data_IF_562446213147
#
_entry.id   IF_562446213147
#
_cell.length_a   1.000
_cell.length_b   1.000
_cell.length_c   1.000
_cell.angle_alpha   90.00
_cell.angle_beta   90.00
_cell.angle_gamma   90.00
#
_symmetry.space_group_name_H-M   'P 1'
#
loop_
_entity.id
_entity.type
_entity.pdbx_description
1 polymer ?
#
# COMPACT_ATOMS: atom_id res chain seq x y z
N UNK A 1 -7.94 -0.03 -11.73
CA UNK A 1 -8.76 1.05 -11.82
C UNK A 1 -8.08 2.32 -10.62
N UNK A 2 -7.54 3.11 -11.45
CA UNK A 2 -6.99 4.44 -10.77
C UNK A 2 -7.47 5.23 -9.98
N UNK A 3 -7.12 5.57 -8.96
CA UNK A 3 -8.20 6.89 -8.25
C UNK A 3 -8.22 7.77 -8.96
N UNK A 4 -9.18 9.17 -8.53
CA UNK A 4 -8.87 10.30 -9.29
C UNK A 4 -8.40 11.34 -7.87
N UNK A 5 -7.79 12.12 -7.68
CA UNK A 5 -7.96 13.39 -6.98
C UNK A 5 -8.98 13.26 -6.13
N UNK A 6 -10.14 13.90 -6.79
CA UNK A 6 -11.50 14.10 -6.31
C UNK A 6 -12.06 13.05 -5.74
N UNK A 7 -12.03 11.66 -5.92
CA UNK A 7 -12.21 11.03 -5.29
C UNK A 7 -12.12 10.63 -3.76
N UNK A 8 -10.18 10.92 -3.43
CA UNK A 8 -9.90 11.33 -2.73
C UNK A 8 -10.28 12.06 -1.53
N UNK A 9 -10.67 13.31 -2.45
CA UNK A 9 -11.51 14.14 -1.68
C UNK A 9 -12.45 14.51 -0.90
N UNK A 10 -13.87 13.59 -2.08
CA UNK A 10 -14.87 13.15 -1.53
C UNK A 10 -14.98 12.42 -0.30
N UNK A 11 -14.14 10.93 0.12
CA UNK A 11 -13.49 10.39 0.93
C UNK A 11 -13.66 11.56 2.67
N UNK A 12 -12.24 12.31 1.80
CA UNK A 12 -11.81 12.99 3.51
C UNK A 12 -12.97 13.98 3.89
N UNK A 13 -13.17 14.64 3.10
CA UNK A 13 -14.81 15.79 3.74
C UNK A 13 -15.70 15.21 4.01
N UNK A 14 -16.33 13.79 3.32
CA UNK A 14 -17.39 13.07 3.75
C UNK A 14 -17.12 12.31 5.15
N UNK A 15 -15.69 12.13 5.78
CA UNK A 15 -15.36 11.12 6.77
C UNK A 15 -14.80 11.87 8.08
N UNK A 16 -14.18 13.45 7.55
CA UNK A 16 -13.20 14.11 8.70
C UNK A 16 -14.43 14.73 9.28
N UNK A 17 -16.05 15.35 8.65
CA UNK A 17 -16.88 15.24 9.35
C UNK A 17 -17.50 14.62 10.75
N UNK A 18 -17.10 13.10 10.36
CA UNK A 18 -17.27 12.24 11.36
C UNK A 18 -16.64 11.94 12.51
N UNK A 19 -15.33 12.06 11.99
CA UNK A 19 -14.11 11.57 13.08
C UNK A 19 -12.70 11.81 11.83
N UNK A 20 -11.77 12.08 12.79
CA UNK A 20 -10.15 12.52 12.38
C UNK A 20 -9.69 11.20 11.87
N UNK A 21 -10.37 10.04 12.50
CA UNK A 21 -9.57 8.50 12.61
C UNK A 21 -9.99 7.92 11.27
N UNK A 22 -9.23 8.04 10.48
CA UNK A 22 -9.46 7.01 9.25
C UNK A 22 -8.59 7.19 7.90
N UNK A 23 -8.39 6.19 7.42
CA UNK A 23 -7.32 6.14 6.38
C UNK A 23 -7.62 5.55 5.25
N UNK A 24 -7.19 5.95 3.83
CA UNK A 24 -7.83 5.43 2.71
C UNK A 24 -6.67 4.80 2.00
N UNK A 25 -7.56 3.57 1.97
CA UNK A 25 -6.72 2.40 0.75
C UNK A 25 -6.92 2.82 -0.73
N UNK A 26 -5.93 3.65 -1.39
CA UNK A 26 -6.12 4.89 -2.54
C UNK A 26 -5.38 3.55 -3.94
N UNK A 27 -5.99 3.19 -4.92
CA UNK A 27 -5.67 2.31 -6.14
C UNK A 27 -4.89 2.94 -6.76
N UNK A 28 -3.05 2.48 -6.74
CA UNK A 28 -2.17 3.18 -7.09
C UNK A 28 -1.67 2.33 -8.42
N UNK A 29 -1.91 1.27 -9.01
CA UNK A 29 -1.49 0.40 -9.64
C UNK A 29 -1.72 -0.91 -9.10
N UNK A 30 -1.32 -1.28 -7.57
CA UNK A 30 -1.27 -2.44 -6.64
C UNK A 30 -2.54 -3.59 -7.19
N UNK A 31 -1.35 -4.83 -6.70
CA UNK A 31 -2.65 -5.60 -6.94
C UNK A 31 -2.43 -6.92 -5.42
N UNK A 32 -3.09 -7.46 -5.24
CA UNK A 32 -3.25 -8.69 -4.15
C UNK A 32 -2.55 -9.92 -4.80
N UNK A 33 -1.25 -10.54 -4.35
CA UNK A 33 -0.28 -11.57 -4.45
C UNK A 33 0.56 -11.40 -5.06
N UNK A 34 1.59 -12.59 -5.66
CA UNK A 34 2.87 -12.20 -6.49
C UNK A 34 2.74 -13.05 -7.45
N UNK A 35 3.11 -11.76 -7.98
CA UNK A 35 3.15 -11.93 -10.02
C UNK A 35 4.67 -12.17 -10.28
N UNK A 36 4.74 -12.67 -11.66
CA UNK A 36 6.18 -12.12 -12.04
C UNK A 36 6.77 -11.24 -12.30
N UNK A 37 7.67 -10.93 -12.14
CA UNK A 37 8.42 -9.26 -11.64
C UNK A 37 8.08 -8.86 -14.16
N UNK A 38 7.30 -7.66 -13.40
CA UNK A 38 6.80 -6.89 -14.46
C UNK A 38 5.93 -6.61 -15.05
N UNK A 39 5.08 -7.73 -14.35
CA UNK A 39 3.79 -7.98 -14.17
C UNK A 39 2.64 -6.68 -13.65
N UNK A 40 3.30 -6.19 -12.67
CA UNK A 40 2.57 -5.24 -11.75
C UNK A 40 3.61 -4.34 -11.99
N UNK A 41 2.23 -3.10 -12.36
CA UNK A 41 3.57 -2.00 -12.68
C UNK A 41 2.64 -0.90 -11.07
N UNK A 42 3.02 -0.48 -10.37
CA UNK A 42 2.89 0.66 -9.27
C UNK A 42 2.94 2.11 -9.83
N UNK A 43 2.18 2.97 -9.74
CA UNK A 43 2.16 4.39 -9.17
C UNK A 43 2.45 5.14 -8.11
N UNK A 44 3.82 5.01 -7.79
CA UNK A 44 3.10 6.03 -6.31
C UNK A 44 3.26 7.23 -6.29
N UNK A 45 3.42 8.01 -7.98
CA UNK A 45 3.32 9.20 -8.11
C UNK A 45 2.05 9.85 -7.87
N UNK A 46 0.75 9.19 -7.67
CA UNK A 46 -0.52 9.25 -7.85
C UNK A 46 -0.95 9.53 -6.43
N UNK A 47 -0.12 9.15 -5.43
CA UNK A 47 -0.13 9.26 -4.40
C UNK A 47 0.13 10.70 -3.55
N UNK A 48 1.38 11.02 -4.48
CA UNK A 48 1.59 12.60 -4.14
C UNK A 48 0.29 13.90 -4.89
N UNK A 49 -0.16 13.57 -6.10
CA UNK A 49 -1.06 14.27 -6.48
C UNK A 49 -2.22 14.38 -5.52
N UNK A 50 -2.63 13.31 -5.03
CA UNK A 50 -3.88 13.45 -3.61
C UNK A 50 -3.41 13.78 -2.72
N UNK A 51 -2.39 13.48 -2.10
CA UNK A 51 -1.90 14.48 -1.15
C UNK A 51 -2.07 16.11 -1.06
N UNK A 52 -1.72 16.44 -2.23
CA UNK A 52 -1.63 18.15 -2.74
C UNK A 52 -2.48 18.38 -3.06
N UNK A 53 -3.74 17.76 -3.66
CA UNK A 53 -5.11 18.12 -4.18
C UNK A 53 -5.99 18.07 -2.47
N UNK A 54 -5.53 17.60 -1.95
CA UNK A 54 -6.41 17.54 -0.14
C UNK A 54 -5.85 19.00 -0.05
N UNK A 55 -4.56 18.94 0.36
CA UNK A 55 -4.02 19.91 1.23
C UNK A 55 -4.80 21.35 0.85
N UNK A 56 -4.71 21.31 -0.74
CA UNK A 56 -5.14 22.63 -1.14
C UNK A 56 -6.57 23.01 -0.85
N UNK A 57 -7.28 21.89 -1.26
CA UNK A 57 -8.94 21.99 -0.49
C UNK A 57 -8.80 22.13 1.14
N UNK A 58 -8.13 21.58 2.18
CA UNK A 58 -8.05 22.41 3.11
C UNK A 58 -7.58 23.86 3.50
N UNK A 59 -6.54 24.47 3.07
CA UNK A 59 -5.82 25.22 3.27
C UNK A 59 -4.74 24.90 3.74
N UNK A 60 -4.19 23.76 3.62
CA UNK A 60 -3.66 23.17 5.23
C UNK A 60 -1.90 23.43 4.71
N UNK A 61 -1.37 23.83 6.12
CA UNK A 61 -0.19 23.69 6.44
C UNK A 61 0.73 22.45 6.23
N UNK A 62 -0.07 21.34 6.58
CA UNK A 62 0.70 19.74 6.34
C UNK A 62 0.72 19.68 5.31
N UNK A 63 1.91 19.04 4.35
CA UNK A 63 1.86 18.67 3.15
C UNK A 63 0.97 17.63 2.86
N UNK A 64 1.39 16.64 4.15
CA UNK A 64 0.07 15.13 3.70
C UNK A 64 -1.03 14.66 4.55
N UNK A 65 -1.76 15.49 4.27
CA UNK A 65 -2.78 15.31 5.19
C UNK A 65 -3.61 14.30 5.34
N UNK A 66 -3.65 13.25 4.37
CA UNK A 66 -4.40 11.84 3.54
C UNK A 66 -3.65 10.82 4.50
N UNK A 67 -4.27 10.19 5.55
CA UNK A 67 -3.04 8.53 5.87
C UNK A 67 -3.43 7.94 5.05
N UNK A 68 -2.38 7.21 3.77
CA UNK A 68 -2.67 6.51 3.16
C UNK A 68 -2.23 4.90 3.22
N UNK A 69 -3.28 3.91 3.25
CA UNK A 69 -2.84 2.35 2.93
C UNK A 69 -2.47 1.89 1.75
N UNK A 70 -1.01 1.30 1.69
CA UNK A 70 -0.64 0.13 0.48
C UNK A 70 -1.05 -1.18 0.97
N UNK A 71 -2.02 -1.54 -0.01
CA UNK A 71 -2.79 -2.88 -0.13
C UNK A 71 -1.77 -3.25 -1.19
N UNK A 72 -1.61 -4.65 -0.89
CA UNK A 72 -0.40 -5.67 -2.17
C UNK A 72 0.94 -5.11 -2.13
N UNK A 73 1.20 -5.09 -0.54
CA UNK A 73 2.61 -4.93 -0.67
C UNK A 73 3.82 -6.37 -1.28
N UNK A 74 3.67 -7.03 -1.22
CA UNK A 74 3.93 -8.34 -1.15
C UNK A 74 4.32 -8.22 -2.46
N UNK A 75 6.03 -8.60 -3.03
CA UNK A 75 6.54 -8.63 -3.94
C UNK A 75 6.78 -6.97 -4.75
N UNK A 76 6.69 -6.45 -4.16
CA UNK A 76 6.85 -4.58 -4.32
C UNK A 76 8.56 -4.57 -3.75
N UNK A 77 8.78 -4.02 -4.69
CA UNK A 77 10.79 -3.81 -4.61
C UNK A 77 10.94 -2.60 -3.39
N UNK A 78 11.80 -2.19 -2.82
CA UNK A 78 12.35 -1.38 -1.95
C UNK A 78 11.96 0.34 -2.29
N UNK A 79 12.79 0.26 -3.62
CA UNK A 79 11.93 1.95 -4.26
C UNK A 79 10.59 1.93 -4.26
N UNK A 80 9.94 1.32 -4.61
CA UNK A 80 8.33 1.34 -4.42
C UNK A 80 7.79 1.77 -2.89
N UNK A 81 8.41 0.96 -2.18
CA UNK A 81 7.88 0.78 -0.36
C UNK A 81 8.34 2.48 -0.01
N UNK A 82 9.86 2.65 -0.50
CA UNK A 82 10.32 4.04 -0.26
C UNK A 82 9.46 5.22 -0.53
N UNK A 83 9.20 5.33 -1.44
CA UNK A 83 8.27 6.15 -2.73
C UNK A 83 7.18 6.29 -2.35
N UNK A 84 6.20 5.08 -1.90
CA UNK A 84 4.99 5.14 -1.13
C UNK A 84 5.08 5.91 0.26
N UNK A 85 5.90 5.74 1.09
CA UNK A 85 5.85 5.67 2.38
C UNK A 85 6.07 7.66 2.01
N UNK A 86 7.08 7.85 1.17
CA UNK A 86 7.40 9.42 0.90
C UNK A 86 5.92 10.36 0.68
N UNK A 87 5.21 9.43 0.13
CA UNK A 87 3.70 10.14 -0.20
C UNK A 87 2.73 10.35 0.92
N UNK A 88 3.02 9.72 2.14
CA UNK A 88 2.11 9.55 3.27
C UNK A 88 1.30 8.49 2.87
N UNK A 89 1.90 6.87 2.69
CA UNK A 89 1.41 5.36 3.05
C UNK A 89 2.01 5.42 4.94
N UNK A 90 1.35 5.04 5.64
CA UNK A 90 1.34 4.90 6.89
C UNK A 90 1.04 3.50 7.44
N UNK A 91 0.51 2.23 6.18
CA UNK A 91 0.23 1.60 6.43
C UNK A 91 0.51 0.65 5.59
N UNK A 92 1.34 -0.88 5.19
CA UNK A 92 1.40 -1.84 4.03
C UNK A 92 0.54 -3.11 4.68
N UNK A 93 0.03 -3.74 3.30
CA UNK A 93 0.01 -5.04 3.81
C UNK A 93 0.54 -5.93 3.01
N UNK A 94 1.32 -6.80 3.78
CA UNK A 94 2.20 -8.14 3.49
C UNK A 94 1.39 -9.07 4.08
N UNK A 95 1.21 -10.36 3.14
CA UNK A 95 0.65 -11.23 3.36
C UNK A 95 1.35 -12.67 2.41
N UNK A 96 1.23 -12.72 1.27
CA UNK A 96 1.67 -13.57 -0.12
C UNK A 96 3.81 -14.15 0.61
N UNK A 97 4.02 -13.14 0.75
CA UNK A 97 5.51 -13.41 0.98
C UNK A 97 5.46 -13.74 2.38
N UNK A 98 4.81 -13.29 3.37
CA UNK A 98 4.73 -14.21 4.88
C UNK A 98 4.20 -15.61 4.82
N UNK A 99 3.19 -15.98 3.62
CA UNK A 99 2.89 -17.01 4.00
C UNK A 99 3.72 -18.23 3.05
N UNK A 100 4.30 -17.58 1.91
CA UNK A 100 5.63 -17.84 1.76
C UNK A 100 6.92 -18.52 2.14
N UNK A 101 7.35 -17.52 3.10
CA UNK A 101 8.09 -17.65 4.25
C UNK A 101 7.75 -18.67 5.55
N UNK A 102 6.93 -18.67 5.13
CA UNK A 102 6.30 -20.01 6.28
C UNK A 102 6.33 -21.24 5.77
N UNK A 103 5.84 -21.36 4.82
CA UNK A 103 5.98 -22.60 3.70
C UNK A 103 7.03 -22.93 3.97
N UNK A 104 8.29 -22.07 3.39
CA UNK A 104 9.81 -22.39 3.26
C UNK A 104 10.08 -22.96 4.51
N UNK A 105 9.61 -22.47 5.51
CA UNK A 105 10.31 -23.14 7.00
C UNK A 105 10.02 -24.85 7.42
N UNK A 106 8.65 -24.77 6.73
CA UNK A 106 8.71 -26.27 6.96
C UNK A 106 8.52 -27.04 5.79
N UNK A 107 8.83 -26.41 4.61
CA UNK A 107 9.56 -27.34 3.32
C UNK A 107 10.72 -28.08 3.60
N UNK A 108 11.48 -26.59 4.50
CA UNK A 108 13.22 -27.04 4.49
C UNK A 108 13.66 -28.01 5.75
N UNK A 109 12.95 -28.19 6.51
CA UNK A 109 12.53 -29.37 7.74
C UNK A 109 11.68 -30.48 7.37
N UNK A 110 11.18 -30.42 6.24
CA UNK A 110 10.64 -31.83 6.18
C UNK A 110 11.70 -32.70 5.44
N UNK A 111 11.82 -31.61 4.53
CA UNK A 111 13.14 -32.00 2.97
C UNK A 111 14.45 -32.62 3.70
N UNK A 112 14.95 -31.68 4.71
CA UNK A 112 16.33 -32.21 5.33
C UNK A 112 16.24 -33.21 6.30
N UNK A 113 14.98 -33.67 6.57
CA UNK A 113 14.53 -34.90 7.70
C UNK A 113 14.21 -35.67 7.13
N UNK A 114 13.66 -35.95 5.44
CA UNK A 114 12.91 -36.86 4.91
C UNK A 114 13.06 -38.18 5.16
N UNK A 115 13.99 -39.05 5.56
CA UNK A 115 14.46 -40.29 5.97
C UNK A 115 13.94 -41.03 7.17
N UNK A 116 13.55 -39.36 7.91
CA UNK A 116 13.36 -39.77 9.51
C UNK A 116 12.16 -39.55 9.70
N UNK A 117 11.24 -38.68 8.94
CA UNK A 117 9.51 -38.82 9.01
C UNK A 117 9.04 -39.53 8.15
#
# INVERSE_FOLDING_TARGET
MTVRPEDIWAIYETLSAISPFFSIAAGFGNVHGVYKPGNVKLHPELLSKHQKFVAEKLGSKEEKPVFFVFHGGSGSTVDEFQQAISYGVVKVNLDTDLQWAYLTGVRDYVTKNIDYL
#
